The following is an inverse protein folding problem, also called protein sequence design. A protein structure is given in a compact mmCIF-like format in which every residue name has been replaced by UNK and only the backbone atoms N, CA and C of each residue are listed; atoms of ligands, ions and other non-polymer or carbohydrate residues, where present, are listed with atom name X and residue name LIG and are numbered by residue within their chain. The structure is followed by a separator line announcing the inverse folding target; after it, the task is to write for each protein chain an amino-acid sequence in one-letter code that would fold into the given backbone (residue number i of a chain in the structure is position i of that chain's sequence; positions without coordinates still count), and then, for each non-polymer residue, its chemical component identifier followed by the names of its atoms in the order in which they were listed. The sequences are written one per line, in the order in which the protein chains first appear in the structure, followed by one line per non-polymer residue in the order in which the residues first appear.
data_IF_273409423522
#
_entry.id   IF_273409423522
#
_cell.length_a   1.000
_cell.length_b   1.000
_cell.length_c   1.000
_cell.angle_alpha   90.00
_cell.angle_beta   90.00
_cell.angle_gamma   90.00
#
_symmetry.space_group_name_H-M   'P 1'
#
loop_
_entity.id
_entity.type
_entity.pdbx_description
1 polymer ?
#
# COMPACT_ATOMS: atom_id res chain seq x y z
N UNK A 1 -25.13 12.03 -18.06
CA UNK A 1 -23.63 12.42 -18.28
C UNK A 1 -23.14 11.08 -18.70
N UNK A 2 -22.03 10.85 -19.56
CA UNK A 2 -21.58 9.16 -19.49
C UNK A 2 -20.71 9.05 -18.71
N UNK A 3 -20.33 8.16 -17.66
CA UNK A 3 -19.33 8.01 -17.24
C UNK A 3 -18.01 7.36 -18.11
N UNK A 4 -16.90 8.11 -18.11
CA UNK A 4 -15.85 7.55 -18.83
C UNK A 4 -14.71 6.99 -17.75
N UNK A 5 -14.70 5.66 -17.50
CA UNK A 5 -13.84 4.87 -16.58
C UNK A 5 -12.24 5.28 -16.80
N UNK A 6 -12.18 6.25 -16.02
CA UNK A 6 -10.54 6.82 -16.47
C UNK A 6 -10.10 7.32 -15.22
N UNK A 7 -8.61 7.50 -15.03
CA UNK A 7 -8.24 7.81 -13.86
C UNK A 7 -8.04 9.53 -13.72
N UNK A 8 -8.05 9.86 -12.36
CA UNK A 8 -7.50 11.39 -11.95
C UNK A 8 -6.02 12.01 -11.65
N UNK A 9 -5.41 10.80 -10.97
CA UNK A 9 -4.24 11.21 -10.83
C UNK A 9 -2.97 10.46 -11.61
N UNK A 10 -2.18 11.54 -12.21
CA UNK A 10 -1.12 11.04 -12.98
C UNK A 10 0.19 11.71 -12.61
N UNK A 11 1.15 10.86 -12.57
CA UNK A 11 2.67 10.98 -12.25
C UNK A 11 2.36 10.68 -10.56
N UNK A 12 3.07 11.71 -10.12
CA UNK A 12 3.78 11.29 -8.46
C UNK A 12 3.35 12.80 -7.91
N UNK A 13 2.22 12.53 -7.19
CA UNK A 13 2.21 14.12 -6.40
C UNK A 13 2.84 13.84 -4.80
N UNK A 14 3.40 15.62 -4.49
CA UNK A 14 4.08 15.53 -3.16
C UNK A 14 3.31 16.63 -2.32
N UNK A 15 3.19 16.09 -1.41
CA UNK A 15 2.73 16.79 -0.11
C UNK A 15 3.92 16.47 1.64
N UNK A 16 3.64 17.71 2.49
CA UNK A 16 4.33 17.98 3.37
C UNK A 16 3.19 18.13 5.01
N UNK A 17 3.01 17.61 5.94
CA UNK A 17 2.39 18.24 6.93
C UNK A 17 3.25 19.21 7.62
N UNK A 18 2.36 19.76 8.75
CA UNK A 18 3.02 20.20 9.38
C UNK A 18 3.95 19.36 10.67
N UNK A 19 4.02 18.18 10.80
CA UNK A 19 4.13 17.60 11.53
C UNK A 19 5.42 17.07 11.08
N UNK A 20 5.99 17.48 9.57
CA UNK A 20 7.34 17.17 8.64
C UNK A 20 7.04 15.13 8.39
N UNK A 21 5.79 15.35 7.91
CA UNK A 21 5.92 14.05 7.33
C UNK A 21 5.41 14.05 5.77
N UNK A 22 6.39 13.47 4.97
CA UNK A 22 6.16 13.32 3.11
C UNK A 22 4.99 12.37 3.15
N UNK A 23 4.39 13.20 1.89
CA UNK A 23 3.57 11.78 1.47
C UNK A 23 3.70 12.22 0.26
N UNK A 24 3.65 10.41 -1.12
CA UNK A 24 3.81 10.36 -2.16
C UNK A 24 2.64 9.94 -2.36
N UNK A 25 1.51 11.04 -3.60
CA UNK A 25 0.38 10.09 -4.58
C UNK A 25 0.61 9.31 -5.69
N UNK A 26 0.20 8.32 -6.02
CA UNK A 26 1.06 8.18 -7.47
C UNK A 26 -0.15 7.68 -8.19
N UNK A 27 0.43 7.85 -9.47
CA UNK A 27 -0.92 7.24 -10.64
C UNK A 27 -0.93 5.29 -9.81
N UNK A 28 -2.16 4.99 -10.59
CA UNK A 28 -2.21 3.61 -10.55
C UNK A 28 -1.87 3.04 -11.41
N UNK A 29 -1.21 1.82 -10.75
CA UNK A 29 -0.35 0.57 -11.66
C UNK A 29 -0.98 0.02 -12.20
N UNK A 30 -1.31 -0.75 -13.82
CA UNK A 30 -1.30 -1.23 -14.31
C UNK A 30 -2.59 -0.73 -15.09
N UNK A 31 -2.82 0.41 -14.98
CA UNK A 31 -4.04 1.20 -15.73
C UNK A 31 -4.42 1.06 -16.97
N UNK A 32 -5.72 0.78 -17.03
CA UNK A 32 -6.21 0.34 -18.71
C UNK A 32 -6.59 1.66 -19.28
N UNK A 33 -6.79 2.68 -18.29
CA UNK A 33 -6.66 4.36 -18.68
C UNK A 33 -5.61 4.67 -19.52
N UNK A 34 -4.83 4.95 -18.55
CA UNK A 34 -3.51 5.22 -19.11
C UNK A 34 -3.00 4.54 -20.28
N UNK A 35 -3.39 3.28 -19.82
CA UNK A 35 -3.05 2.07 -21.90
C UNK A 35 -3.62 2.76 -22.73
N UNK A 36 -5.01 3.26 -22.77
CA UNK A 36 -6.19 3.56 -23.72
C UNK A 36 -5.76 5.05 -23.97
N UNK A 37 -5.23 5.73 -23.06
CA UNK A 37 -4.85 7.41 -23.45
C UNK A 37 -3.40 7.31 -24.42
N UNK A 38 -2.44 6.09 -24.34
CA UNK A 38 -1.14 5.78 -24.92
C UNK A 38 -1.59 5.68 -26.19
N UNK A 39 -2.70 4.50 -26.70
CA UNK A 39 -2.89 4.25 -27.91
C UNK A 39 -3.65 5.31 -28.65
N UNK A 40 -4.73 5.94 -28.16
CA UNK A 40 -5.63 6.81 -28.69
C UNK A 40 -4.34 7.91 -29.21
N UNK A 41 -4.14 9.04 -28.19
CA UNK A 41 -3.74 10.14 -28.15
C UNK A 41 -2.04 10.56 -28.01
N UNK A 42 -1.41 9.29 -27.77
CA UNK A 42 0.55 9.50 -27.33
C UNK A 42 0.99 8.01 -28.35
N UNK A 43 0.86 8.15 -29.51
CA UNK A 43 1.27 6.79 -30.29
C UNK A 43 3.15 7.25 -30.38
N UNK A 44 3.28 7.36 -30.10
CA UNK A 44 4.54 8.28 -29.66
C UNK A 44 5.94 7.21 -28.75
N UNK A 45 5.93 5.64 -28.29
CA UNK A 45 6.20 5.43 -27.67
C UNK A 45 8.23 5.83 -27.86
N UNK A 46 8.64 5.58 -26.82
CA UNK A 46 10.18 5.77 -26.65
C UNK A 46 10.75 4.54 -27.08
N UNK A 47 11.85 4.83 -28.14
CA UNK A 47 12.25 3.77 -29.14
C UNK A 47 13.00 2.16 -28.57
N UNK A 48 13.13 2.40 -27.19
CA UNK A 48 13.52 0.95 -26.06
C UNK A 48 12.37 0.41 -25.93
N UNK A 49 10.77 0.76 -26.21
CA UNK A 49 9.07 0.00 -25.83
C UNK A 49 8.89 -0.39 -27.16
N UNK A 50 8.60 -1.81 -27.99
CA UNK A 50 8.22 -2.04 -28.72
C UNK A 50 6.10 -2.00 -28.76
N UNK A 51 5.94 -2.10 -27.75
CA UNK A 51 4.42 -2.20 -27.39
C UNK A 51 3.96 -1.63 -26.01
N UNK A 52 3.28 -0.59 -26.32
CA UNK A 52 2.30 0.01 -25.21
C UNK A 52 2.02 -0.49 -24.23
N UNK A 53 1.34 -1.70 -23.78
CA UNK A 53 1.67 -2.49 -22.24
C UNK A 53 2.54 -3.08 -21.87
N UNK A 54 3.56 -3.68 -22.72
CA UNK A 54 4.88 -3.41 -21.48
C UNK A 54 5.97 -1.94 -21.52
N UNK A 55 5.43 -1.06 -22.23
CA UNK A 55 5.32 0.71 -21.39
C UNK A 55 4.92 0.96 -20.46
N UNK A 56 3.48 0.51 -20.38
CA UNK A 56 2.95 1.01 -18.82
C UNK A 56 3.18 -0.09 -17.81
N UNK A 57 3.79 -1.16 -17.99
CA UNK A 57 4.19 -2.66 -16.64
C UNK A 57 5.80 -2.15 -16.56
N UNK A 58 6.22 -1.18 -17.47
CA UNK A 58 7.30 -0.90 -16.94
C UNK A 58 7.16 0.33 -16.12
N UNK A 59 6.76 1.32 -16.11
CA UNK A 59 6.31 2.33 -15.74
C UNK A 59 5.77 1.81 -14.25
N UNK A 60 5.10 1.49 -14.05
CA UNK A 60 4.85 1.08 -13.07
C UNK A 60 5.79 0.24 -12.24
N UNK A 61 6.70 -0.69 -12.41
CA UNK A 61 7.74 -0.87 -11.83
C UNK A 61 8.75 -0.26 -11.61
N UNK A 62 9.13 0.86 -12.62
CA UNK A 62 10.06 2.07 -11.91
C UNK A 62 9.12 2.76 -10.86
N UNK A 63 7.88 3.53 -10.80
CA UNK A 63 7.44 3.76 -9.94
C UNK A 63 7.39 3.06 -8.54
N UNK A 64 7.16 1.62 -8.57
CA UNK A 64 7.22 0.87 -7.04
C UNK A 64 8.75 1.05 -6.63
N UNK A 65 9.88 0.57 -7.97
CA UNK A 65 11.25 0.68 -7.44
C UNK A 65 11.89 1.76 -6.72
N UNK A 66 11.18 2.92 -7.54
CA UNK A 66 11.34 4.30 -6.95
C UNK A 66 11.08 4.53 -5.67
N UNK A 67 9.85 3.99 -5.31
CA UNK A 67 9.11 4.21 -3.80
C UNK A 67 9.69 3.08 -2.68
N UNK A 68 10.24 1.87 -3.02
CA UNK A 68 10.86 1.34 -2.20
C UNK A 68 12.22 1.43 -1.65
N UNK A 69 12.80 2.75 -2.35
CA UNK A 69 13.81 2.95 -1.93
C UNK A 69 13.97 4.29 -1.48
N UNK A 70 12.89 4.98 -1.53
CA UNK A 70 12.84 6.36 -0.73
C UNK A 70 12.17 6.52 0.28
N UNK A 71 11.10 5.43 0.06
CA UNK A 71 9.84 5.81 1.20
C UNK A 71 10.26 4.47 2.42
N UNK A 72 10.16 4.87 3.84
CA UNK A 72 10.31 4.26 5.17
C UNK A 72 8.95 3.15 4.86
N UNK A 73 7.94 3.42 4.85
CA UNK A 73 6.25 2.75 4.54
C UNK A 73 5.61 3.07 2.86
N UNK A 74 5.15 1.89 2.43
CA UNK A 74 4.84 1.91 1.55
C UNK A 74 2.98 1.52 1.88
N UNK A 75 2.09 1.90 1.45
CA UNK A 75 1.05 1.52 1.25
C UNK A 75 0.18 0.87 0.35
N UNK A 76 -0.21 -0.10 0.21
CA UNK A 76 -0.39 -1.02 -1.31
C UNK A 76 -2.05 -0.95 -0.79
N UNK A 77 -2.53 -0.63 -1.31
CA UNK A 77 -4.36 -0.47 -1.45
C UNK A 77 -5.25 -1.64 -2.40
N UNK A 78 -5.75 -2.17 -1.78
CA UNK A 78 -7.24 -3.15 -2.52
C UNK A 78 -8.33 -3.13 -2.53
N UNK A 79 -9.19 -2.99 -3.56
CA UNK A 79 -10.38 -2.85 -3.51
C UNK A 79 -11.31 -4.33 -3.04
N UNK A 80 -10.52 -5.48 -3.38
CA UNK A 80 -11.48 -6.52 -3.61
C UNK A 80 -10.22 -7.70 -2.81
N UNK A 81 -10.25 -8.70 -2.18
CA UNK A 81 -9.54 -9.51 -2.13
C UNK A 81 -9.79 -11.35 -2.52
N UNK A 82 -9.26 -12.05 -2.87
CA UNK A 82 -7.36 -11.86 -3.29
C UNK A 82 -6.42 -11.40 -4.76
N UNK A 83 -6.06 -10.63 -4.90
CA UNK A 83 -5.45 -10.09 -6.52
C UNK A 83 -3.98 -10.60 -6.44
N UNK A 84 -3.88 -11.87 -6.85
CA UNK A 84 -2.19 -12.67 -7.34
C UNK A 84 -1.66 -11.84 -7.85
N UNK A 85 -2.05 -11.45 -8.99
CA UNK A 85 -1.38 -10.42 -9.62
C UNK A 85 -0.55 -9.18 -9.12
N UNK A 86 -0.88 -8.55 -7.82
CA UNK A 86 -0.31 -7.71 -7.27
C UNK A 86 0.63 -8.15 -6.46
N UNK A 87 0.49 -9.13 -5.78
CA UNK A 87 1.73 -9.73 -4.87
C UNK A 87 2.85 -10.47 -5.57
N UNK A 88 2.58 -10.95 -6.77
CA UNK A 88 3.85 -11.15 -8.09
C UNK A 88 4.34 -9.91 -8.57
N UNK A 89 3.54 -8.66 -8.61
CA UNK A 89 4.02 -7.33 -9.09
C UNK A 89 4.67 -6.86 -7.95
N UNK A 90 4.72 -6.90 -6.80
CA UNK A 90 5.32 -6.35 -5.57
C UNK A 90 6.72 -7.45 -5.56
N UNK A 91 7.03 -8.62 -5.59
CA UNK A 91 8.01 -9.17 -5.50
C UNK A 91 8.62 -8.64 -6.97
N UNK A 92 8.50 -8.42 -7.76
CA UNK A 92 9.34 -8.59 -9.28
C UNK A 92 9.59 -7.05 -8.95
N UNK A 93 8.88 -5.82 -8.47
CA UNK A 93 9.14 -4.73 -7.67
C UNK A 93 11.00 -4.66 -7.25
N UNK A 94 10.57 -5.47 -5.98
CA UNK A 94 11.40 -5.69 -4.97
C UNK A 94 12.92 -6.41 -5.85
N UNK A 95 13.08 -6.94 -6.76
CA UNK A 95 14.10 -7.44 -7.24
C UNK A 95 14.83 -6.70 -8.56
N UNK A 96 14.04 -5.54 -9.19
CA UNK A 96 14.36 -4.74 -9.56
C UNK A 96 15.11 -2.91 -8.89
N UNK A 97 14.60 -3.09 -7.88
CA UNK A 97 15.14 -2.09 -7.32
C UNK A 97 16.42 -1.54 -7.17
N UNK A 98 16.77 -0.48 -7.29
CA UNK A 98 18.56 0.05 -7.15
C UNK A 98 19.20 -0.65 -5.86
N UNK A 99 20.44 -1.31 -5.86
CA UNK A 99 20.56 -1.53 -4.29
C UNK A 99 21.16 -0.55 -3.55
N UNK A 100 20.69 -0.35 -2.83
CA UNK A 100 21.27 1.07 -2.14
C UNK A 100 21.56 0.19 -0.08
N UNK A 101 22.87 0.62 0.01
CA UNK A 101 23.64 0.08 1.36
C UNK A 101 23.30 0.61 2.32
N UNK A 102 22.69 0.10 3.55
CA UNK A 102 21.91 0.16 4.63
C UNK A 102 22.95 0.78 5.64
N UNK A 103 22.85 1.24 6.60
CA UNK A 103 23.85 1.91 7.09
C UNK A 103 24.15 0.63 8.42
N UNK A 104 25.39 0.13 8.60
CA UNK A 104 25.67 -0.83 9.91
C UNK A 104 25.63 -0.04 11.18
N UNK A 105 24.16 -0.19 11.34
CA UNK A 105 24.46 -0.23 13.15
C UNK A 105 23.37 -0.12 14.17
N UNK A 106 23.15 -1.66 13.94
CA UNK A 106 22.30 -2.28 14.99
C UNK A 106 23.14 -3.09 15.18
N UNK A 107 24.25 -3.20 16.45
CA UNK A 107 24.54 -3.84 17.51
C UNK A 107 23.81 -5.14 17.99
N UNK A 108 24.07 -5.89 17.11
CA UNK A 108 23.38 -7.59 17.83
C UNK A 108 24.71 -8.19 17.37
N UNK A 109 25.31 -8.90 18.21
CA UNK A 109 26.65 -10.08 18.20
C UNK A 109 26.04 -11.56 17.11
N UNK A 110 26.23 -11.68 16.34
CA UNK A 110 26.22 -12.96 15.75
C UNK A 110 27.35 -13.21 14.85
N UNK A 111 28.08 -13.91 14.54
CA UNK A 111 29.15 -14.21 13.64
C UNK A 111 28.39 -14.49 12.41
N UNK A 112 28.17 -14.22 11.05
CA UNK A 112 28.04 -14.69 9.79
C UNK A 112 27.97 -13.21 8.77
N UNK A 113 28.65 -13.65 7.60
CA UNK A 113 29.02 -12.80 6.55
C UNK A 113 28.35 -11.20 6.46
N UNK A 114 28.92 -10.68 6.65
CA UNK A 114 29.06 -8.97 6.61
C UNK A 114 28.65 -8.56 5.20
N UNK A 115 27.79 -9.14 4.64
CA UNK A 115 26.78 -8.70 3.13
C UNK A 115 25.86 -7.59 3.71
N UNK A 116 26.52 -6.28 3.42
CA UNK A 116 26.18 -4.87 3.72
C UNK A 116 24.62 -5.26 3.43
N UNK A 117 23.71 -4.79 4.82
CA UNK A 117 22.13 -5.19 4.71
C UNK A 117 21.39 -4.23 3.81
N UNK A 118 20.92 -4.85 2.94
CA UNK A 118 19.95 -3.74 1.50
C UNK A 118 18.62 -3.60 2.78
N UNK A 119 18.95 -2.17 2.11
CA UNK A 119 17.10 -1.33 2.64
C UNK A 119 16.31 -1.98 2.08
N UNK A 120 14.88 -2.57 2.71
CA UNK A 120 13.77 -2.74 2.92
C UNK A 120 12.85 -1.84 3.45
N UNK A 121 11.96 -1.58 2.80
CA UNK A 121 10.69 -0.65 3.60
C UNK A 121 9.70 -1.19 4.26
N UNK A 122 8.85 -0.83 4.78
CA UNK A 122 7.68 -1.35 5.96
C UNK A 122 6.40 -1.44 4.96
N UNK A 123 5.72 -2.13 4.18
CA UNK A 123 4.79 -2.60 3.62
C UNK A 123 3.71 -2.37 4.71
N UNK A 124 2.46 -2.02 4.18
CA UNK A 124 1.09 -1.91 4.65
C UNK A 124 -0.22 -2.63 3.47
N UNK A 125 -0.61 -3.44 3.93
CA UNK A 125 -1.81 -3.81 3.62
C UNK A 125 -3.49 -3.18 3.78
N UNK A 126 -3.55 -2.34 3.23
CA UNK A 126 -5.08 -1.68 3.07
C UNK A 126 -6.00 -2.24 2.32
N UNK A 127 -6.80 -2.92 2.98
CA UNK A 127 -8.36 -3.80 2.00
C UNK A 127 -9.34 -2.08 2.06
N UNK A 128 -9.31 -1.34 1.52
CA UNK A 128 -10.40 -0.56 0.96
C UNK A 128 -11.93 -1.50 0.98
N UNK A 129 -12.72 -0.79 0.84
CA UNK A 129 -14.39 -1.00 0.83
C UNK A 129 -14.73 -2.55 1.15
N UNK A 130 -13.74 -2.67 2.67
CA UNK A 130 -14.19 -4.06 3.27
C UNK A 130 -15.64 -3.87 3.72
N UNK A 131 -16.40 -4.81 3.58
CA UNK A 131 -17.70 -4.79 4.05
C UNK A 131 -17.73 -6.22 5.53
N UNK A 132 -18.92 -6.36 6.00
CA UNK A 132 -19.20 -6.64 7.25
C UNK A 132 -18.37 -8.05 7.25
N UNK A 133 -18.55 -9.03 6.21
CA UNK A 133 -17.90 -10.07 6.30
C UNK A 133 -16.11 -10.26 6.30
N UNK A 134 -15.40 -9.03 6.28
CA UNK A 134 -14.20 -8.90 6.22
C UNK A 134 -13.85 -8.79 7.63
N UNK A 135 -14.78 -8.39 8.70
CA UNK A 135 -14.71 -7.91 10.33
C UNK A 135 -14.45 -9.19 10.68
N UNK A 136 -15.04 -10.16 9.96
CA UNK A 136 -14.64 -11.77 10.70
C UNK A 136 -13.67 -12.12 11.08
N UNK A 137 -13.61 -12.76 12.48
CA UNK A 137 -12.37 -12.87 13.01
C UNK A 137 -11.59 -14.62 12.31
N UNK A 138 -13.04 -15.11 11.49
CA UNK A 138 -12.68 -16.28 10.69
C UNK A 138 -11.50 -15.74 9.37
N UNK A 139 -12.82 -15.06 8.74
CA UNK A 139 -11.95 -14.39 7.69
C UNK A 139 -10.54 -13.46 7.83
N UNK A 140 -10.39 -12.89 8.91
CA UNK A 140 -9.40 -11.84 9.26
C UNK A 140 -8.39 -13.08 9.20
N UNK A 141 -8.20 -14.46 10.17
CA UNK A 141 -7.22 -15.19 9.97
C UNK A 141 -7.02 -15.65 8.90
N UNK A 142 -7.48 -15.75 8.20
CA UNK A 142 -7.41 -16.31 6.39
C UNK A 142 -6.72 -15.36 5.74
N UNK A 143 -7.13 -14.21 5.88
CA UNK A 143 -6.31 -12.92 5.51
C UNK A 143 -5.02 -13.12 5.69
N UNK A 144 -4.42 -12.73 6.91
CA UNK A 144 -3.37 -13.14 7.26
C UNK A 144 -2.28 -14.07 7.14
N UNK A 145 -3.04 -15.32 6.98
CA UNK A 145 -2.10 -17.07 6.86
C UNK A 145 -1.53 -17.13 5.21
N UNK A 146 -2.89 -16.16 4.76
CA UNK A 146 -2.33 -15.74 2.79
C UNK A 146 -2.08 -14.91 2.16
N UNK A 147 -1.51 -13.94 3.09
CA UNK A 147 -0.32 -12.95 2.46
C UNK A 147 0.52 -13.78 3.55
N UNK A 148 1.21 -13.87 4.29
CA UNK A 148 1.71 -14.27 4.50
C UNK A 148 2.30 -15.57 3.86
N UNK A 149 1.55 -16.44 3.42
CA UNK A 149 2.51 -17.71 2.25
C UNK A 149 3.04 -16.42 1.24
N UNK A 150 2.08 -15.96 0.58
CA UNK A 150 2.28 -15.11 -0.66
C UNK A 150 3.59 -14.46 -0.64
N UNK A 151 3.93 -13.44 0.46
CA UNK A 151 5.00 -12.99 0.87
C UNK A 151 6.18 -13.72 1.60
N UNK A 152 5.88 -14.81 1.54
CA UNK A 152 6.92 -15.51 2.88
C UNK A 152 8.65 -15.70 2.56
N UNK A 153 8.63 -15.33 1.01
CA UNK A 153 10.23 -15.15 0.45
C UNK A 153 10.13 -13.63 -0.01
N UNK A 154 9.39 -12.77 0.46
CA UNK A 154 9.98 -11.35 0.26
C UNK A 154 10.71 -10.94 1.24
N UNK A 155 11.59 -9.78 0.89
CA UNK A 155 12.39 -9.37 2.20
C UNK A 155 12.12 -7.76 2.79
N UNK A 156 10.42 -7.50 2.20
CA UNK A 156 9.92 -6.14 2.59
C UNK A 156 9.40 -6.72 3.75
N UNK A 157 9.21 -5.68 4.66
CA UNK A 157 9.02 -5.16 6.56
C UNK A 157 7.41 -5.53 6.52
N UNK A 158 6.73 -6.78 5.78
CA UNK A 158 5.52 -6.70 5.84
C UNK A 158 4.31 -7.56 7.40
N UNK A 159 5.20 -7.61 8.07
CA UNK A 159 5.16 -8.18 9.55
C UNK A 159 5.63 -7.26 10.69
N UNK A 160 4.45 -7.13 12.04
CA UNK A 160 4.87 -6.73 13.26
C UNK A 160 5.16 -5.20 13.61
N UNK A 161 4.70 -4.62 12.80
CA UNK A 161 4.38 -3.03 13.00
C UNK A 161 3.22 -2.84 12.87
N UNK A 162 2.28 -3.21 12.52
CA UNK A 162 0.57 -2.31 12.61
C UNK A 162 0.04 -3.91 13.14
N UNK A 163 -0.78 -3.34 13.84
CA UNK A 163 -1.55 -4.86 14.69
C UNK A 163 -3.09 -3.76 15.01
N UNK A 164 -3.88 -4.39 13.96
CA UNK A 164 -5.79 -3.91 14.60
C UNK A 164 -6.03 -4.67 15.72
N UNK A 165 -5.33 -5.87 15.84
CA UNK A 165 -5.99 -6.65 17.58
C UNK A 165 -5.45 -5.48 18.62
N UNK A 166 -4.37 -4.55 18.45
CA UNK A 166 -3.74 -3.84 19.41
C UNK A 166 -4.60 -2.57 19.38
N UNK A 167 -5.02 -2.38 17.64
CA UNK A 167 -6.08 -1.17 17.77
C UNK A 167 -7.30 -1.21 18.56
N UNK A 168 -7.41 -2.08 19.22
CA UNK A 168 -8.89 -2.30 19.57
C UNK A 168 -10.22 -2.35 18.70
N UNK A 169 -9.76 -2.64 17.49
CA UNK A 169 -10.62 -3.15 16.40
C UNK A 169 -11.19 -4.02 16.70
N UNK A 170 -10.55 -5.00 17.02
CA UNK A 170 -11.14 -6.34 17.68
C UNK A 170 -11.72 -6.85 19.13
N UNK A 171 -12.66 -6.61 19.97
CA UNK A 171 -12.31 -6.85 21.31
C UNK A 171 -12.71 -8.09 21.72
N UNK A 172 -11.66 -8.50 22.78
CA UNK A 172 -11.94 -9.61 23.35
C UNK A 172 -11.16 -10.75 22.02
N UNK A 173 -10.71 -10.45 20.72
CA UNK A 173 -9.57 -11.18 20.19
C UNK A 173 -7.93 -11.12 20.69
N UNK A 174 -7.63 -12.25 21.54
CA UNK A 174 -6.50 -12.42 22.16
C UNK A 174 -5.56 -12.50 20.67
N UNK A 175 -4.13 -11.67 21.06
CA UNK A 175 -2.88 -11.50 20.49
C UNK A 175 -2.72 -13.19 19.54
N UNK A 176 -2.47 -13.80 19.67
CA UNK A 176 -2.45 -15.71 19.99
C UNK A 176 -3.48 -16.25 19.60
N UNK A 177 -4.43 -15.21 18.65
CA UNK A 177 -5.43 -15.62 17.53
C UNK A 177 -4.71 -15.62 16.01
N UNK A 178 -3.86 -14.94 16.23
CA UNK A 178 -3.34 -14.81 14.91
C UNK A 178 -1.72 -15.59 14.86
N UNK A 179 -1.29 -17.09 13.93
CA UNK A 179 -0.15 -17.13 13.95
C UNK A 179 0.74 -16.64 13.72
N UNK A 180 0.69 -15.46 12.56
CA UNK A 180 1.89 -14.57 12.10
C UNK A 180 0.52 -13.58 11.62
N UNK A 181 1.25 -12.23 12.48
CA UNK A 181 0.50 -10.67 12.32
C UNK A 181 0.78 -10.07 11.37
N UNK A 182 0.64 -9.77 9.96
CA UNK A 182 0.99 -9.30 8.92
C UNK A 182 0.58 -7.43 9.01
N UNK A 183 0.87 -6.98 8.52
CA UNK A 183 0.78 -5.15 8.64
C UNK A 183 -0.85 -5.55 7.60
N UNK A 184 -2.29 -5.81 8.19
CA UNK A 184 -2.87 -5.73 7.43
C UNK A 184 -4.04 -4.76 8.06
N UNK A 185 -4.55 -3.87 7.51
CA UNK A 185 -5.65 -2.92 7.93
C UNK A 185 -6.82 -2.81 6.81
N UNK A 186 -8.53 -3.17 7.68
CA UNK A 186 -9.53 -2.96 6.74
C UNK A 186 -9.71 -1.07 6.75
N UNK A 187 -10.01 -0.91 5.96
CA UNK A 187 -11.25 0.28 5.87
C UNK A 187 -12.48 -0.09 4.87
N UNK A 188 -13.67 0.46 5.80
CA UNK A 188 -15.16 0.24 4.81
C UNK A 188 -14.97 1.21 4.37
N UNK A 189 -16.69 0.87 3.11
CA UNK A 189 -17.18 2.16 2.59
C UNK A 189 -17.51 3.54 3.79
N UNK A 190 -17.37 4.53 3.24
CA UNK A 190 -17.77 5.85 4.16
C UNK A 190 -19.10 5.73 3.81
N UNK A 191 -20.15 6.12 5.13
CA UNK A 191 -21.47 5.77 5.00
C UNK A 191 -22.31 7.27 4.47
N UNK A 192 -22.70 6.71 3.81
CA UNK A 192 -23.32 7.96 2.72
C UNK A 192 -24.22 8.30 3.12
N UNK A 193 -24.47 10.01 2.91
CA UNK A 193 -25.78 10.48 4.49
C UNK A 193 -27.14 10.59 3.70
N UNK A 194 -27.36 9.64 2.82
CA UNK A 194 -28.52 9.37 2.30
C UNK A 194 -29.43 8.29 2.66
N UNK A 195 -28.61 7.17 2.84
CA UNK A 195 -28.91 5.93 3.63
C UNK A 195 -29.50 6.09 5.09
N UNK A 196 -29.43 7.38 5.58
CA UNK A 196 -30.46 8.04 6.78
C UNK A 196 -31.51 8.73 6.92
N UNK A 197 -32.18 9.08 5.70
CA UNK A 197 -32.74 9.61 5.15
C UNK A 197 -34.23 8.67 5.22
N UNK A 198 -34.15 7.90 5.80
CA UNK A 198 -35.57 6.89 5.85
C UNK A 198 -35.43 5.71 6.98
N UNK A 199 -35.92 6.31 7.98
CA UNK A 199 -35.98 6.13 9.27
C UNK A 199 -36.94 4.88 9.40
N UNK A 200 -36.54 3.17 9.86
CA UNK A 200 -37.17 2.42 9.85
C UNK A 200 -38.75 2.60 10.17
N UNK A 201 -39.71 2.59 9.32
CA UNK A 201 -41.19 2.49 9.95
C UNK A 201 -41.23 1.82 11.61
N UNK A 202 -41.90 2.73 12.42
CA UNK A 202 -42.35 1.86 13.73
C UNK A 202 -43.63 0.98 13.31
N UNK A 203 -43.46 -0.15 13.87
CA UNK A 203 -44.32 -1.09 13.79
C UNK A 203 -45.35 -0.53 14.88
N UNK A 204 -46.72 -0.85 14.91
CA UNK A 204 -47.51 -0.67 16.26
C UNK A 204 -47.45 -1.35 17.32
N UNK A 205 -46.54 -0.24 18.30
CA UNK A 205 -46.17 -1.36 19.30
C UNK A 205 -44.59 -1.15 19.73
N UNK A 206 -43.77 -0.23 18.29
CA UNK A 206 -42.29 -0.15 19.05
C UNK A 206 -42.39 1.31 19.93
N UNK A 207 -41.18 0.91 20.67
CA UNK A 207 -40.89 1.98 21.61
C UNK A 207 -40.32 3.50 20.49
N UNK A 208 -40.48 4.96 20.65
CA UNK A 208 -40.11 5.68 19.90
C UNK A 208 -38.20 5.39 19.67
N UNK A 209 -37.82 5.15 20.78
CA UNK A 209 -36.53 5.28 20.69
C UNK A 209 -36.03 4.11 19.74
N UNK A 210 -36.56 2.63 19.61
CA UNK A 210 -36.09 1.53 18.68
C UNK A 210 -36.23 1.70 17.18
N UNK A 211 -37.37 2.91 16.82
CA UNK A 211 -37.13 2.93 15.39
C UNK A 211 -35.93 4.25 15.26
N UNK A 212 -35.42 4.90 15.90
CA UNK A 212 -34.41 6.03 15.71
C UNK A 212 -33.00 4.79 15.77
N UNK A 213 -32.90 3.40 16.42
CA UNK A 213 -31.61 2.62 16.06
C UNK A 213 -30.98 2.30 14.86
N UNK A 214 -30.01 3.24 14.47
CA UNK A 214 -29.10 2.71 13.65
C UNK A 214 -28.96 1.07 12.87
N UNK A 215 -29.23 1.03 11.61
CA UNK A 215 -29.01 -0.56 10.90
C UNK A 215 -27.85 -0.71 11.73
N UNK A 216 -27.41 -2.22 11.98
CA UNK A 216 -26.50 -3.15 12.13
C UNK A 216 -25.15 -3.06 10.82
N UNK A 217 -23.99 -2.51 10.95
CA UNK A 217 -23.52 -2.44 9.90
C UNK A 217 -22.34 -3.41 10.21
N UNK A 218 -22.29 -3.70 11.37
CA UNK A 218 -21.11 -5.27 11.64
C UNK A 218 -19.87 -4.68 11.56
N UNK A 219 -19.10 -3.20 11.83
CA UNK A 219 -18.12 -3.51 11.57
C UNK A 219 -17.48 -1.64 12.01
N UNK A 220 -16.73 -0.96 12.72
CA UNK A 220 -16.20 0.39 13.35
C UNK A 220 -16.37 1.24 11.88
N UNK A 221 -16.81 2.15 12.60
CA UNK A 221 -17.09 3.80 11.89
C UNK A 221 -15.84 4.04 10.84
N UNK A 222 -16.15 4.95 9.45
CA UNK A 222 -14.62 5.03 8.84
C UNK A 222 -13.89 6.11 9.66
N UNK A 223 -14.65 7.15 9.88
CA UNK A 223 -13.71 7.95 11.23
C UNK A 223 -12.95 7.05 11.95
N UNK A 224 -13.25 6.28 12.79
CA UNK A 224 -12.93 5.70 13.97
C UNK A 224 -11.52 4.87 13.14
N UNK A 225 -11.62 4.29 11.90
CA UNK A 225 -10.54 3.37 11.53
C UNK A 225 -9.39 4.44 10.78
N UNK A 226 -10.00 5.49 10.02
CA UNK A 226 -9.39 6.53 9.71
C UNK A 226 -8.31 7.03 10.54
N UNK A 227 -8.62 7.64 12.06
CA UNK A 227 -8.28 8.10 12.74
C UNK A 227 -7.07 7.15 13.30
N UNK A 228 -7.28 5.40 13.39
CA UNK A 228 -6.47 4.59 14.24
C UNK A 228 -5.08 4.27 12.88
N UNK A 229 -5.73 3.95 11.94
CA UNK A 229 -4.55 4.29 10.81
C UNK A 229 -3.63 5.25 10.78
N UNK A 230 -4.62 6.25 10.52
CA UNK A 230 -3.62 7.74 11.01
C UNK A 230 -2.54 7.22 12.10
N UNK A 231 -3.17 7.11 13.11
CA UNK A 231 -2.35 6.96 14.70
C UNK A 231 -1.31 5.98 14.57
N UNK A 232 -1.31 5.11 13.66
CA UNK A 232 -0.67 4.13 13.53
C UNK A 232 0.78 4.40 12.33
N UNK A 233 0.52 4.81 11.46
CA UNK A 233 1.25 4.88 10.27
C UNK A 233 2.09 6.40 10.40
N UNK A 234 1.87 7.35 11.07
CA UNK A 234 2.59 8.46 11.78
C UNK A 234 3.41 8.10 12.58
N UNK A 235 3.11 6.74 13.62
CA UNK A 235 4.05 6.54 14.58
C UNK A 235 5.12 5.94 14.32
N UNK A 236 5.08 5.12 12.65
CA UNK A 236 6.28 4.11 12.03
C UNK A 236 7.25 4.40 12.04
N UNK A 237 8.85 3.70 12.50
CA UNK A 237 10.01 3.23 12.36
C UNK A 237 10.18 4.60 11.35
N UNK A 238 11.64 5.16 11.76
CA UNK A 238 12.40 5.95 10.42
C UNK A 238 13.32 5.95 10.42
N UNK A 239 13.80 4.52 10.20
CA UNK A 239 15.51 4.19 9.75
C UNK A 239 15.62 4.91 8.71
N UNK A 240 17.18 4.60 8.85
CA UNK A 240 18.19 5.64 7.53
C UNK A 240 17.95 4.85 6.52
N UNK A 241 18.16 5.48 5.24
CA UNK A 241 17.45 5.11 3.90
C UNK A 241 18.81 5.06 3.12
N UNK A 242 19.94 5.37 4.08
CA UNK A 242 21.32 5.42 3.10
C UNK A 242 22.24 6.07 4.53
N UNK A 243 23.30 5.53 3.63
CA UNK A 243 24.99 5.39 4.84
C UNK A 243 24.90 6.45 5.60
N UNK A 244 24.39 8.21 4.84
CA UNK A 244 24.46 8.82 6.00
C UNK A 244 23.20 9.58 5.78
N UNK A 245 23.12 10.16 6.88
CA UNK A 245 21.89 10.90 7.97
C UNK A 245 21.79 12.06 7.12
N UNK A 246 20.51 11.76 6.58
CA UNK A 246 19.84 12.90 5.03
C UNK A 246 18.59 13.67 6.11
N UNK A 247 18.73 14.53 5.41
CA UNK A 247 17.80 15.90 6.22
C UNK A 247 16.35 15.82 4.59
N UNK A 248 15.93 16.58 4.81
CA UNK A 248 14.85 16.59 4.30
C UNK A 248 15.31 17.12 2.40
N UNK A 249 15.71 18.08 2.67
CA UNK A 249 16.74 18.82 1.38
C UNK A 249 17.60 17.62 0.30
N UNK A 250 17.99 16.95 1.62
CA UNK A 250 19.36 15.87 1.12
C UNK A 250 18.32 14.57 0.67
N UNK A 251 17.11 14.59 1.21
CA UNK A 251 16.35 13.28 0.81
C UNK A 251 15.80 13.71 -0.30
N UNK A 252 15.53 14.94 -1.05
CA UNK A 252 15.11 15.59 -2.09
C UNK A 252 16.11 15.43 -3.65
N UNK A 253 17.21 15.74 -3.21
CA UNK A 253 18.16 15.46 -3.79
C UNK A 253 18.44 13.65 -4.03
N UNK A 254 18.46 12.91 -3.09
CA UNK A 254 18.59 11.57 -3.30
C UNK A 254 17.66 10.96 -3.86
N UNK A 255 16.83 11.18 -3.11
CA UNK A 255 15.50 10.80 -4.55
C UNK A 255 15.74 11.23 -6.42
N UNK A 256 15.57 12.32 -6.28
CA UNK A 256 16.38 12.66 -7.86
C UNK A 256 17.68 11.73 -8.53
N UNK A 257 18.76 12.15 -7.87
CA UNK A 257 19.46 10.83 -8.24
C UNK A 257 18.95 9.19 -8.41
N UNK A 258 17.93 8.83 -7.74
CA UNK A 258 17.72 7.32 -7.80
C UNK A 258 16.69 7.26 -8.78
N UNK A 259 15.85 8.13 -9.13
CA UNK A 259 14.88 8.10 -10.16
C UNK A 259 16.01 8.46 -11.67
N UNK A 260 17.15 9.03 -11.46
CA UNK A 260 17.90 9.27 -12.37
C UNK A 260 18.53 7.90 -12.81
N UNK A 261 18.69 7.22 -11.91
CA UNK A 261 19.74 5.66 -11.92
C UNK A 261 18.19 4.76 -12.21
N UNK A 262 16.96 4.55 -11.55
CA UNK A 262 15.94 4.28 -11.65
C UNK A 262 15.54 3.97 -13.55
N UNK A 263 15.74 4.84 -14.04
CA UNK A 263 15.51 5.00 -15.74
C UNK A 263 16.26 4.56 -16.28
N UNK A 264 17.76 4.31 -16.12
CA UNK A 264 18.69 3.81 -16.36
C UNK A 264 18.75 2.59 -16.17
N UNK A 265 18.46 2.06 -15.36
CA UNK A 265 18.58 0.71 -14.86
C UNK A 265 18.93 -0.70 -15.63
N UNK A 266 19.96 -1.41 -15.77
CA UNK A 266 20.02 -2.54 -16.49
C UNK A 266 19.03 -3.74 -16.49
N UNK A 267 18.58 -3.59 -15.51
CA UNK A 267 17.90 -4.50 -14.32
C UNK A 267 16.35 -4.25 -15.07
N UNK A 268 15.76 -3.34 -15.02
CA UNK A 268 14.90 -2.80 -15.72
C UNK A 268 14.60 -3.24 -17.38
N UNK A 269 15.60 -3.23 -17.63
CA UNK A 269 15.72 -2.72 -19.55
C UNK A 269 16.48 -4.48 -19.37
N UNK A 270 16.87 -5.44 -18.57
CA UNK A 270 16.27 -6.71 -18.54
C UNK A 270 14.93 -7.22 -19.04
N UNK A 271 14.81 -6.67 -17.69
CA UNK A 271 13.29 -7.36 -17.58
C UNK A 271 12.00 -7.08 -18.55
N UNK A 272 12.29 -5.90 -19.42
CA UNK A 272 11.91 -5.54 -20.42
C UNK A 272 12.32 -6.13 -21.71
N UNK A 273 13.27 -6.57 -21.67
CA UNK A 273 13.64 -7.67 -23.05
C UNK A 273 13.12 -8.97 -23.03
N UNK A 274 12.54 -9.34 -22.02
CA UNK A 274 11.59 -10.58 -21.69
C UNK A 274 10.51 -10.71 -21.82
N UNK A 275 10.38 -9.67 -21.96
CA UNK A 275 8.92 -9.26 -21.79
C UNK A 275 8.78 -9.03 -23.80
N UNK A 276 9.32 -8.75 -24.31
CA UNK A 276 9.02 -8.44 -25.46
C UNK A 276 9.20 -9.33 -26.54
#
# INVERSE_FOLDING_TARGET
MKERGGNQTSGIDFFITQERIVFLDTQPILSPSILDHLINNDRKLPPEYNLPHTYVEMQSLQIAAFLFTVCHVVIVVQDWFTDLSLYRFLQTAEMVKPSTPSPSHESSSSSGSDEGTEYYPHLVFLQNKARREDFCPRKLRQMHLMIDQLMAHSHLRYKGTLSMLQCNIFPGLPPDFLDSEVNLFLMPFMDSESENENPPRAGPGSSPLFSLLPGYRGHPSFQSLVSKLRSQVMSMARPQLSHTILTEKNWFHYAARIWDGVKKSSALAEYSRLLA
#
